data_IF_211145227737
#
_entry.id   IF_211145227737
#
_cell.length_a   1.000
_cell.length_b   1.000
_cell.length_c   1.000
_cell.angle_alpha   90.00
_cell.angle_beta   90.00
_cell.angle_gamma   90.00
#
_symmetry.space_group_name_H-M   'P 1'
#
loop_
_entity.id
_entity.type
_entity.pdbx_description
1 polymer ?
#
# COMPACT_ATOMS: atom_id res chain seq x y z
N UNK A 1 9.72 12.12 13.90
CA UNK A 1 9.04 11.27 12.76
C UNK A 1 9.89 10.19 12.41
N UNK A 2 9.05 9.07 12.00
CA UNK A 2 10.07 7.85 11.74
C UNK A 2 10.33 8.37 9.79
N UNK A 3 11.84 7.79 9.64
CA UNK A 3 12.30 8.17 8.28
C UNK A 3 11.28 7.50 7.61
N UNK A 4 10.82 7.97 5.91
CA UNK A 4 10.26 7.70 4.95
C UNK A 4 11.07 6.47 4.75
N UNK A 5 12.24 6.06 4.19
CA UNK A 5 12.70 5.21 3.40
C UNK A 5 13.12 3.97 4.55
N UNK A 6 12.76 3.95 5.73
CA UNK A 6 13.45 2.99 7.05
C UNK A 6 14.87 3.42 7.29
N UNK A 7 15.73 3.82 7.41
CA UNK A 7 16.95 4.42 6.82
C UNK A 7 17.19 5.83 7.69
N UNK A 8 18.16 5.57 8.92
CA UNK A 8 18.50 6.22 9.75
C UNK A 8 19.63 7.68 8.42
N UNK A 9 20.08 8.84 9.70
CA UNK A 9 21.32 9.38 8.61
C UNK A 9 22.31 9.23 8.12
N UNK A 10 22.87 7.99 9.03
CA UNK A 10 24.23 7.18 8.42
C UNK A 10 23.41 6.34 6.89
N UNK A 11 22.59 6.20 6.56
CA UNK A 11 22.17 5.17 5.63
C UNK A 11 21.91 3.69 6.28
N UNK A 12 21.61 3.54 7.38
CA UNK A 12 21.21 1.99 7.97
C UNK A 12 19.83 1.96 8.24
N UNK A 13 19.63 0.74 8.01
CA UNK A 13 18.41 0.36 8.01
C UNK A 13 17.90 0.41 9.79
N UNK A 14 16.70 0.53 9.65
CA UNK A 14 15.65 0.82 11.04
C UNK A 14 14.92 -0.29 11.52
N UNK A 15 15.33 -0.79 12.18
CA UNK A 15 14.51 -1.94 13.13
C UNK A 15 12.92 -1.64 13.22
N UNK A 16 12.95 -0.90 14.34
CA UNK A 16 11.02 -0.11 14.83
C UNK A 16 11.24 0.99 14.08
N UNK A 17 11.23 1.02 12.36
CA UNK A 17 10.81 1.99 11.38
C UNK A 17 9.81 1.83 10.60
N UNK A 18 9.31 2.72 9.28
CA UNK A 18 8.21 2.69 8.71
C UNK A 18 7.80 1.15 8.45
N UNK A 19 8.87 0.66 7.97
CA UNK A 19 8.81 -1.13 7.35
C UNK A 19 8.36 -2.17 8.58
N UNK A 20 8.26 -1.68 10.14
CA UNK A 20 8.37 -3.04 10.96
C UNK A 20 7.08 -3.75 10.50
N UNK A 21 5.58 -3.93 9.98
CA UNK A 21 4.88 -4.54 9.45
C UNK A 21 5.41 -6.00 8.90
N UNK A 22 6.48 -6.02 8.02
CA UNK A 22 7.60 -6.58 7.28
C UNK A 22 8.03 -7.44 8.26
N UNK A 23 8.55 -8.90 8.36
CA UNK A 23 9.43 -9.91 9.08
C UNK A 23 11.01 -9.56 8.61
N UNK A 24 11.14 -9.27 9.62
CA UNK A 24 13.39 -9.56 9.24
C UNK A 24 13.95 -10.00 8.27
N UNK A 25 14.33 -9.71 7.05
CA UNK A 25 15.20 -11.06 6.41
C UNK A 25 16.68 -9.37 6.01
N UNK A 26 17.60 -10.50 5.83
CA UNK A 26 18.64 -10.17 4.65
C UNK A 26 18.16 -9.24 3.70
N UNK A 27 17.10 -10.10 2.99
CA UNK A 27 16.98 -9.37 1.79
C UNK A 27 15.97 -7.77 1.76
N UNK A 28 15.22 -8.15 3.11
CA UNK A 28 14.72 -7.03 3.67
C UNK A 28 15.61 -5.19 3.58
N UNK A 29 16.75 -5.95 4.38
CA UNK A 29 17.81 -4.96 4.82
C UNK A 29 18.18 -4.09 3.46
N UNK A 30 18.54 -5.41 2.65
CA UNK A 30 19.51 -4.94 1.46
C UNK A 30 18.65 -4.01 0.57
N UNK A 31 17.76 -4.46 0.44
CA UNK A 31 16.69 -3.59 -0.61
C UNK A 31 16.42 -2.15 -0.24
N UNK A 32 16.32 -2.28 1.24
CA UNK A 32 15.72 -0.90 1.73
C UNK A 32 17.35 -0.10 2.00
N UNK A 33 18.19 -0.23 2.46
CA UNK A 33 19.71 0.31 2.28
C UNK A 33 19.97 0.50 0.70
N UNK A 34 19.49 0.01 -0.41
CA UNK A 34 20.00 -0.29 -1.50
C UNK A 34 18.83 0.63 -2.47
N UNK A 35 18.09 1.25 -1.89
CA UNK A 35 16.57 2.01 -2.39
C UNK A 35 16.44 2.69 -3.64
N UNK A 36 17.26 3.43 -4.27
CA UNK A 36 17.80 3.76 -5.12
C UNK A 36 19.21 3.26 -6.11
N UNK A 37 19.35 2.37 -5.94
CA UNK A 37 20.75 1.87 -6.60
C UNK A 37 19.59 1.03 -7.92
N UNK A 38 19.97 1.10 -9.19
CA UNK A 38 19.63 1.11 -10.64
C UNK A 38 19.16 -0.72 -10.01
N UNK A 39 20.00 -1.55 -9.80
CA UNK A 39 19.72 -3.00 -9.75
C UNK A 39 18.86 -3.15 -9.09
N UNK A 40 18.20 -2.46 -7.45
CA UNK A 40 17.23 -2.58 -6.54
C UNK A 40 16.19 -1.98 -6.54
N UNK A 41 15.91 -0.77 -7.17
CA UNK A 41 15.20 0.34 -7.00
C UNK A 41 13.76 -0.42 -7.88
N UNK A 42 13.70 -1.12 -8.32
CA UNK A 42 12.31 -1.71 -8.99
C UNK A 42 11.83 -2.80 -7.95
N UNK A 43 12.49 -3.17 -7.01
CA UNK A 43 12.25 -4.49 -6.10
C UNK A 43 11.98 -3.68 -4.89
N UNK A 44 12.38 -2.85 -4.76
CA UNK A 44 12.04 -1.61 -3.28
C UNK A 44 10.57 -0.89 -3.67
N UNK A 45 10.56 -1.09 -5.01
CA UNK A 45 9.19 -0.27 -5.20
C UNK A 45 8.26 -1.05 -5.44
N UNK A 46 8.18 -2.21 -5.87
CA UNK A 46 7.07 -3.61 -5.45
C UNK A 46 7.11 -3.35 -4.13
N UNK A 47 7.93 -3.71 -3.42
CA UNK A 47 7.95 -4.45 -2.29
C UNK A 47 7.39 -3.60 -0.81
N UNK A 48 7.82 -2.19 -1.06
CA UNK A 48 7.69 -1.31 -0.04
C UNK A 48 6.96 0.36 -0.49
N UNK A 49 6.59 0.62 -1.77
CA UNK A 49 6.31 1.92 -2.19
C UNK A 49 4.90 1.41 -1.88
N UNK A 50 4.36 2.72 -1.92
CA UNK A 50 2.51 3.15 -1.41
C UNK A 50 2.14 2.78 -2.51
N UNK A 51 1.19 1.87 -2.58
CA UNK A 51 -0.01 1.25 -3.90
C UNK A 51 -1.08 1.62 -3.72
N UNK A 52 -1.43 2.32 -5.05
CA UNK A 52 -2.69 3.12 -5.47
C UNK A 52 -4.18 2.54 -4.55
N UNK A 53 -5.00 3.28 -4.64
CA UNK A 53 -6.55 2.49 -4.19
C UNK A 53 -7.25 1.71 -4.72
N UNK A 54 -6.77 1.40 -6.17
CA UNK A 54 -6.95 0.40 -7.04
C UNK A 54 -5.93 -0.22 -7.78
N UNK A 55 -5.90 -1.70 -7.76
CA UNK A 55 -5.58 -2.38 -8.48
C UNK A 55 -5.77 -3.84 -9.38
N UNK A 56 -5.50 -3.83 -10.43
CA UNK A 56 -6.33 -4.62 -11.77
C UNK A 56 -5.06 -5.37 -12.28
N UNK A 57 -5.49 -6.27 -11.97
CA UNK A 57 -4.29 -7.60 -12.89
C UNK A 57 -5.12 -8.77 -13.79
N UNK A 58 -3.99 -9.21 -14.83
CA UNK A 58 -4.87 -9.98 -15.69
C UNK A 58 -3.98 -11.34 -15.29
N UNK A 59 -4.26 -12.52 -15.08
CA UNK A 59 -3.59 -13.12 -14.16
C UNK A 59 -2.96 -14.25 -15.49
N UNK A 60 -3.22 -14.49 -16.86
CA UNK A 60 -3.20 -15.25 -17.96
C UNK A 60 -1.82 -14.40 -18.37
N UNK A 61 -1.50 -13.19 -18.34
CA UNK A 61 -0.16 -12.48 -18.97
C UNK A 61 0.50 -12.16 -17.32
N UNK A 62 0.28 -11.70 -16.71
CA UNK A 62 1.25 -11.48 -15.38
C UNK A 62 0.39 -12.36 -14.12
N UNK A 63 1.36 -13.44 -14.19
CA UNK A 63 0.54 -14.24 -13.13
C UNK A 63 0.97 -13.45 -11.31
N UNK A 64 2.29 -12.73 -11.21
CA UNK A 64 2.86 -12.41 -10.63
C UNK A 64 2.48 -11.51 -9.98
N UNK A 65 1.50 -11.02 -10.77
CA UNK A 65 0.46 -9.54 -10.56
C UNK A 65 1.57 -8.20 -10.35
N UNK A 66 2.50 -8.00 -11.01
CA UNK A 66 3.22 -6.95 -11.04
C UNK A 66 3.11 -5.22 -12.11
N UNK A 67 2.19 -5.74 -12.84
CA UNK A 67 1.16 -4.51 -13.44
C UNK A 67 0.25 -4.13 -13.53
N UNK A 68 0.18 -3.42 -12.66
CA UNK A 68 -1.40 -2.58 -12.39
C UNK A 68 -1.83 -2.12 -13.49
N UNK A 69 -2.92 -2.23 -14.19
CA UNK A 69 -3.75 -2.27 -15.04
C UNK A 69 -5.19 -1.41 -14.81
N UNK A 70 -5.01 -1.04 -13.77
CA UNK A 70 -6.47 0.10 -13.24
C UNK A 70 -5.61 1.62 -13.23
N UNK A 71 -6.96 1.94 -13.97
CA UNK A 71 -6.48 3.48 -14.70
C UNK A 71 -5.71 3.90 -15.53
N UNK A 72 -5.53 2.72 -16.47
CA UNK A 72 -5.32 2.69 -17.56
C UNK A 72 -6.88 2.89 -19.09
N UNK A 73 -6.83 3.35 -19.68
CA UNK A 73 -7.60 3.68 -20.89
C UNK A 73 -8.44 2.75 -20.91
N UNK A 74 -6.92 1.76 -21.65
CA UNK A 74 -8.20 -0.14 -22.34
C UNK A 74 -9.00 -0.14 -21.56
N UNK A 75 -8.76 -0.47 -20.05
CA UNK A 75 -8.98 -1.50 -19.82
C UNK A 75 -10.46 -0.70 -17.93
N UNK A 76 -10.74 0.40 -18.82
CA UNK A 76 -11.84 1.55 -18.12
C UNK A 76 -13.08 0.85 -17.75
N UNK A 77 -13.29 0.25 -18.67
CA UNK A 77 -15.04 -0.45 -18.67
C UNK A 77 -15.04 -2.29 -18.21
N UNK A 78 -13.88 -2.83 -18.38
CA UNK A 78 -12.98 -3.87 -17.26
C UNK A 78 -13.21 -3.45 -15.64
N UNK A 79 -12.47 -2.34 -15.47
CA UNK A 79 -11.99 -1.86 -13.85
C UNK A 79 -13.62 -1.81 -13.75
N UNK A 80 -14.36 -0.87 -13.84
CA UNK A 80 -15.54 -0.48 -13.59
C UNK A 80 -16.75 -1.83 -13.03
N UNK A 81 -16.68 -2.69 -14.24
CA UNK A 81 -17.41 -3.88 -13.94
C UNK A 81 -17.11 -4.77 -12.85
N UNK A 82 -15.77 -5.24 -12.72
CA UNK A 82 -14.89 -5.55 -11.90
C UNK A 82 -14.69 -5.16 -10.13
N UNK A 83 -14.94 -3.75 -10.69
CA UNK A 83 -15.41 -2.81 -8.84
C UNK A 83 -16.78 -2.99 -8.33
N UNK A 84 -17.75 -3.26 -9.48
CA UNK A 84 -18.69 -3.15 -9.22
C UNK A 84 -19.50 -4.42 -8.79
N UNK A 85 -18.36 -5.92 -9.50
CA UNK A 85 -18.86 -6.86 -8.68
C UNK A 85 -18.64 -7.00 -7.22
N UNK A 86 -17.46 -7.08 -7.03
CA UNK A 86 -16.63 -6.71 -5.55
C UNK A 86 -17.45 -5.98 -4.76
N UNK A 87 -17.97 -4.57 -4.71
CA UNK A 87 -18.53 -3.91 -4.14
C UNK A 87 -20.37 -4.47 -3.31
N UNK A 88 -20.95 -5.66 -4.92
CA UNK A 88 -21.98 -6.01 -4.93
C UNK A 88 -21.57 -7.35 -3.86
N UNK A 89 -20.48 -8.17 -3.77
CA UNK A 89 -20.21 -8.91 -3.59
C UNK A 89 -19.84 -8.49 -1.80
N UNK A 90 -19.61 -7.56 -1.70
CA UNK A 90 -18.71 -7.10 0.01
C UNK A 90 -20.61 -6.38 0.66
N UNK A 91 -21.62 -5.92 0.03
CA UNK A 91 -22.71 -6.19 0.21
C UNK A 91 -23.47 -7.04 0.66
N UNK A 92 -23.33 -8.22 -0.36
CA UNK A 92 -24.14 -9.58 -0.07
C UNK A 92 -23.72 -10.09 0.98
N UNK A 93 -22.19 -10.33 1.39
CA UNK A 93 -21.89 -10.32 2.67
C UNK A 93 -22.03 -9.74 4.21
N UNK A 94 -22.74 -8.65 3.74
CA UNK A 94 -22.31 -7.52 4.90
C UNK A 94 -21.47 -7.20 5.56
N UNK A 95 -20.12 -7.24 4.38
CA UNK A 95 -19.20 -6.61 5.46
C UNK A 95 -19.21 -4.95 5.86
N UNK A 96 -18.79 -4.92 7.24
CA UNK A 96 -18.70 -3.60 8.01
C UNK A 96 -18.35 -2.76 7.47
N UNK A 97 -17.59 -3.14 6.38
CA UNK A 97 -16.42 -1.56 6.47
C UNK A 97 -17.24 -0.87 4.87
N UNK A 98 -18.23 -1.68 4.15
CA UNK A 98 -19.11 -1.23 3.10
C UNK A 98 -20.40 -0.88 4.11
N UNK A 99 -21.06 -2.01 4.65
CA UNK A 99 -22.69 -1.38 5.31
C UNK A 99 -22.69 -1.32 6.80
N UNK A 100 -21.96 -1.26 6.99
CA UNK A 100 -22.22 -0.71 8.52
C UNK A 100 -21.85 0.85 8.94
N UNK A 101 -22.64 1.30 9.88
CA UNK A 101 -23.16 2.18 10.46
C UNK A 101 -21.92 3.08 10.88
N UNK A 102 -20.48 2.34 10.63
CA UNK A 102 -19.71 3.30 11.09
C UNK A 102 -18.38 2.53 10.13
N UNK A 103 -17.99 2.86 9.32
CA UNK A 103 -16.68 2.94 8.27
C UNK A 103 -15.58 2.47 9.18
N UNK A 104 -15.33 3.11 9.63
CA UNK A 104 -13.95 3.72 10.71
C UNK A 104 -13.54 2.93 11.99
N UNK A 105 -14.78 1.86 12.22
CA UNK A 105 -14.59 1.64 13.51
C UNK A 105 -13.56 0.42 13.72
N UNK A 106 -12.74 -0.23 12.82
CA UNK A 106 -11.60 -1.07 12.32
C UNK A 106 -10.18 0.55 13.10
N UNK A 107 -10.83 1.24 12.70
CA UNK A 107 -9.30 2.16 13.38
C UNK A 107 -9.60 2.80 14.85
N UNK A 108 -10.78 2.74 15.60
CA UNK A 108 -11.45 3.33 16.68
C UNK A 108 -10.70 2.73 17.72
N UNK A 109 -10.39 0.98 17.29
CA UNK A 109 -9.89 0.10 18.82
C UNK A 109 -8.40 0.83 19.65
N UNK A 110 -8.85 0.76 20.53
CA UNK A 110 -7.63 1.04 21.83
C UNK A 110 -6.17 -0.02 21.17
N UNK A 111 -5.30 0.98 21.11
CA UNK A 111 -3.94 -0.01 20.81
C UNK A 111 -3.40 -0.03 21.63
N UNK A 112 -2.60 -1.73 21.94
CA UNK A 112 -1.53 -1.53 23.11
C UNK A 112 -0.15 -0.65 22.65
N UNK A 113 0.12 -0.57 21.28
CA UNK A 113 1.36 -0.36 20.85
C UNK A 113 0.69 1.25 20.26
N UNK A 114 1.85 2.03 20.78
CA UNK A 114 2.07 3.42 20.10
C UNK A 114 1.75 3.81 18.34
N UNK A 115 0.71 4.13 17.41
CA UNK A 115 1.11 4.08 16.74
C UNK A 115 2.70 5.15 16.16
N UNK A 116 3.40 4.54 14.85
CA UNK A 116 4.24 5.27 14.58
C UNK A 116 3.86 6.70 13.84
N UNK A 117 4.83 7.98 14.21
CA UNK A 117 4.18 8.73 13.62
C UNK A 117 5.17 9.61 12.61
N UNK A 118 4.74 9.39 11.21
CA UNK A 118 5.32 9.25 9.72
C UNK A 118 4.83 11.46 9.47
N UNK A 119 5.84 11.63 8.54
CA UNK A 119 6.25 12.50 7.88
C UNK A 119 4.41 12.91 7.32
N UNK A 120 3.94 13.77 7.04
CA UNK A 120 2.87 13.62 6.04
C UNK A 120 3.56 13.82 4.39
N UNK A 121 3.22 12.83 3.80
CA UNK A 121 3.76 12.60 2.50
C UNK A 121 3.64 14.11 1.38
N UNK A 122 4.76 14.30 0.91
CA UNK A 122 4.50 15.50 -0.56
C UNK A 122 3.70 15.18 -1.54
N UNK A 123 3.07 13.58 -1.23
CA UNK A 123 1.90 13.24 -2.86
C UNK A 123 0.88 13.48 -2.55
N UNK A 124 0.35 14.11 -1.50
CA UNK A 124 -0.66 14.21 -1.53
C UNK A 124 -1.07 16.00 -1.52
N UNK A 125 -1.32 15.75 -2.87
CA UNK A 125 -2.19 17.19 -2.86
C UNK A 125 -3.39 17.52 -2.65
N UNK A 126 -3.70 18.57 -1.94
CA UNK A 126 -5.19 18.72 -1.06
C UNK A 126 -6.11 18.40 -1.82
N UNK A 127 -7.21 17.62 -2.49
CA UNK A 127 -8.15 17.98 -3.25
C UNK A 127 -9.27 16.37 -2.69
N UNK A 128 -8.74 15.73 -1.74
CA UNK A 128 -10.23 15.13 -1.04
C UNK A 128 -11.04 15.34 0.19
N UNK A 129 -11.51 16.62 -0.04
CA UNK A 129 -12.76 17.27 1.13
C UNK A 129 -13.08 18.53 -0.07
N UNK A 130 -13.94 17.97 -0.70
CA UNK A 130 -15.53 18.75 -0.98
C UNK A 130 -16.57 17.40 -1.11
#
# INVERSE_FOLDING_TARGET
>A
LLPIYGLNKAGNYVYEGIFADIDESPSKTYLIENYKAEKTETYFNLAFNKRPEFELYNLDKDKDCLNNLSGQQDYHILEAQMKNILIEELKRTNDPRVVGPDFTIFDSYLRYNKIGRFPKSTYYVEDFHN
#
